data_IF_530301886002
#
_entry.id   IF_530301886002
#
_cell.length_a   1.000
_cell.length_b   1.000
_cell.length_c   1.000
_cell.angle_alpha   90.00
_cell.angle_beta   90.00
_cell.angle_gamma   90.00
#
_symmetry.space_group_name_H-M   'P 1'
#
loop_
_entity.id
_entity.type
_entity.pdbx_description
1 polymer ?
#
# COMPACT_ATOMS: atom_id res chain seq x y z
N UNK A 1 -1.12 3.48 14.66
CA UNK A 1 -1.68 2.90 14.17
C UNK A 1 -2.75 2.65 13.16
N UNK A 2 -3.51 2.64 12.35
CA UNK A 2 -4.67 2.85 11.57
C UNK A 2 -5.34 1.52 11.98
N UNK A 3 -6.83 1.56 12.54
CA UNK A 3 -7.55 1.31 13.26
C UNK A 3 -7.28 -0.44 13.45
N UNK A 4 -7.84 -1.08 12.15
CA UNK A 4 -7.61 -2.63 12.13
C UNK A 4 -6.51 -2.70 11.10
N UNK A 5 -5.46 -2.24 10.42
CA UNK A 5 -4.83 -2.89 9.85
C UNK A 5 -3.50 -3.02 9.96
N UNK A 6 -3.01 -4.56 10.69
CA UNK A 6 -1.73 -4.77 11.44
C UNK A 6 -0.78 -5.01 10.29
N UNK A 7 0.39 -4.69 10.43
CA UNK A 7 1.68 -4.97 9.27
C UNK A 7 2.31 -5.55 10.29
N UNK A 8 3.32 -6.56 10.05
CA UNK A 8 4.33 -7.48 10.67
C UNK A 8 5.44 -7.49 9.41
N UNK A 9 6.77 -6.66 9.84
CA UNK A 9 7.66 -6.59 9.38
C UNK A 9 8.80 -7.24 10.38
N UNK A 10 9.39 -8.10 9.14
CA UNK A 10 10.71 -8.72 9.91
C UNK A 10 12.01 -8.73 8.35
N UNK A 11 12.99 -8.50 9.32
CA UNK A 11 14.48 -8.29 8.44
C UNK A 11 15.25 -9.16 8.53
N UNK A 12 15.90 -9.79 7.53
CA UNK A 12 17.21 -10.11 7.65
C UNK A 12 18.11 -10.55 6.27
N UNK A 13 19.16 -10.98 6.62
CA UNK A 13 20.07 -10.61 5.49
C UNK A 13 20.12 -12.25 4.24
N UNK A 14 19.15 -12.96 4.99
CA UNK A 14 18.54 -14.08 3.77
C UNK A 14 17.21 -13.93 4.13
N UNK A 15 16.14 -14.32 2.66
CA UNK A 15 14.54 -14.68 3.69
C UNK A 15 14.35 -15.34 4.43
N UNK A 16 15.33 -16.69 4.10
CA UNK A 16 15.26 -17.70 5.71
C UNK A 16 15.56 -17.10 6.62
N UNK A 17 16.57 -16.52 6.87
CA UNK A 17 16.74 -15.75 8.11
C UNK A 17 15.66 -14.54 8.63
N UNK A 18 15.32 -13.87 7.59
CA UNK A 18 13.78 -13.31 7.89
C UNK A 18 12.68 -13.98 8.17
N UNK A 19 12.48 -15.37 7.77
CA UNK A 19 11.39 -15.68 7.99
C UNK A 19 11.11 -16.88 9.35
N UNK A 20 12.27 -16.85 9.87
CA UNK A 20 12.56 -17.84 10.99
C UNK A 20 12.06 -16.76 12.28
N UNK A 21 12.33 -15.57 12.32
CA UNK A 21 11.81 -14.14 13.39
C UNK A 21 10.46 -14.21 12.77
N UNK A 22 9.47 -13.82 11.71
CA UNK A 22 8.94 -13.60 11.49
C UNK A 22 7.52 -14.98 11.76
N UNK A 23 7.72 -16.29 11.58
CA UNK A 23 7.29 -17.20 11.77
C UNK A 23 7.17 -17.18 13.57
N UNK A 24 7.86 -17.16 14.02
CA UNK A 24 7.49 -17.45 15.66
C UNK A 24 6.88 -15.84 16.22
N UNK A 25 6.76 -14.82 15.72
CA UNK A 25 6.17 -13.68 16.25
C UNK A 25 4.84 -14.26 15.14
N UNK A 26 4.69 -14.92 14.17
CA UNK A 26 3.09 -14.75 14.28
C UNK A 26 2.57 -16.16 14.92
N UNK A 27 3.43 -17.24 15.51
CA UNK A 27 2.75 -18.09 16.43
C UNK A 27 2.70 -17.49 17.89
N UNK A 28 3.59 -16.74 18.33
CA UNK A 28 3.09 -15.70 18.97
C UNK A 28 1.74 -14.63 19.09
N UNK A 29 1.35 -14.22 18.06
CA UNK A 29 0.72 -13.47 17.76
C UNK A 29 -1.14 -13.98 17.46
N UNK A 30 -0.77 -15.30 17.14
CA UNK A 30 -1.61 -16.23 17.21
C UNK A 30 -2.40 -16.75 18.81
N UNK A 31 -1.40 -17.16 19.63
CA UNK A 31 -1.85 -17.02 20.96
C UNK A 31 -2.23 -16.47 21.37
N UNK A 32 -1.82 -14.82 21.19
CA UNK A 32 -2.72 -13.57 21.53
C UNK A 32 -3.83 -13.69 21.24
N UNK A 33 -3.85 -13.55 19.87
CA UNK A 33 -4.88 -13.40 19.31
C UNK A 33 -6.73 -14.71 19.66
N UNK A 34 -6.13 -15.69 19.84
CA UNK A 34 -6.90 -16.58 20.13
C UNK A 34 -7.14 -15.97 22.19
N UNK A 35 -6.49 -16.12 22.43
CA UNK A 35 -6.56 -15.35 23.95
C UNK A 35 -7.75 -14.13 24.32
N UNK A 36 -7.79 -13.42 23.58
CA UNK A 36 -8.34 -12.27 23.12
C UNK A 36 -9.63 -12.83 22.76
N UNK A 37 -10.00 -13.86 22.19
CA UNK A 37 -11.53 -13.94 21.23
C UNK A 37 -11.32 -13.20 19.70
N UNK A 38 -10.05 -13.10 19.27
CA UNK A 38 -10.10 -11.84 18.01
C UNK A 38 -9.62 -13.11 16.94
N UNK A 39 -10.49 -13.39 15.86
CA UNK A 39 -10.54 -14.13 14.67
C UNK A 39 -9.74 -13.05 13.41
N UNK A 40 -8.64 -13.81 13.14
CA UNK A 40 -7.38 -13.29 12.39
C UNK A 40 -8.63 -13.67 10.72
N UNK A 41 -8.25 -13.18 10.04
CA UNK A 41 -8.88 -13.40 8.23
C UNK A 41 -8.03 -13.73 7.66
N UNK A 42 -7.61 -14.82 7.48
CA UNK A 42 -6.36 -15.64 6.06
C UNK A 42 -6.46 -15.13 5.32
N UNK A 43 -7.79 -14.89 4.98
CA UNK A 43 -7.93 -14.59 3.27
C UNK A 43 -7.70 -13.20 3.05
N UNK A 44 -7.77 -12.29 3.61
CA UNK A 44 -6.94 -11.28 3.58
C UNK A 44 -6.13 -10.58 3.73
N UNK A 45 -5.36 -11.48 4.30
CA UNK A 45 -4.00 -11.34 4.91
C UNK A 45 -3.22 -11.39 3.64
N UNK A 46 -2.67 -10.47 2.98
CA UNK A 46 -1.26 -9.95 2.19
C UNK A 46 0.02 -10.65 2.76
N UNK A 47 0.89 -11.14 1.75
CA UNK A 47 2.29 -11.42 1.94
C UNK A 47 2.94 -11.00 1.62
N UNK A 48 4.18 -9.60 1.48
CA UNK A 48 5.09 -9.72 0.57
C UNK A 48 6.27 -9.65 0.75
N UNK A 49 7.39 -10.51 -0.18
CA UNK A 49 9.06 -10.08 -0.03
C UNK A 49 9.54 -9.25 -0.81
N UNK A 50 10.17 -8.42 0.48
CA UNK A 50 11.35 -7.07 -0.75
C UNK A 50 12.41 -7.61 -0.40
N UNK A 51 13.15 -8.53 -1.57
CA UNK A 51 14.32 -9.17 -2.06
C UNK A 51 15.02 -9.40 -3.58
N UNK A 52 16.09 -8.61 -3.37
CA UNK A 52 16.22 -7.76 -5.16
C UNK A 52 16.62 -9.43 -5.77
N UNK A 53 17.00 -10.53 -5.29
CA UNK A 53 17.60 -11.39 -6.24
C UNK A 53 16.36 -12.41 -5.69
N UNK A 54 16.48 -13.25 -7.32
CA UNK A 54 15.35 -14.45 -7.23
C UNK A 54 15.82 -15.63 -6.75
N UNK A 55 15.23 -15.71 -5.47
CA UNK A 55 15.59 -17.07 -4.76
C UNK A 55 14.43 -17.90 -4.56
N UNK A 56 14.24 -18.75 -4.41
CA UNK A 56 12.81 -19.97 -4.29
C UNK A 56 12.72 -18.70 -2.47
N UNK A 57 11.35 -18.57 -2.89
CA UNK A 57 10.25 -17.98 -1.93
C UNK A 57 10.28 -18.89 -0.44
N UNK A 58 10.59 -18.51 0.70
CA UNK A 58 10.63 -19.08 1.90
C UNK A 58 9.04 -19.79 1.89
N UNK A 59 8.29 -20.75 2.05
CA UNK A 59 7.20 -20.49 2.27
C UNK A 59 6.76 -20.63 4.23
N UNK A 60 5.61 -20.06 4.98
CA UNK A 60 5.17 -20.08 5.94
C UNK A 60 3.39 -20.21 5.81
N UNK A 61 3.71 -20.28 7.15
CA UNK A 61 1.72 -20.52 7.75
C UNK A 61 1.27 -19.56 8.54
N UNK A 62 0.10 -19.05 8.24
CA UNK A 62 -0.82 -18.65 9.50
C UNK A 62 -1.87 -19.53 9.84
N UNK A 63 -2.21 -19.87 11.16
CA UNK A 63 -2.89 -20.98 11.15
C UNK A 63 -3.12 -22.37 10.55
N UNK A 64 -2.05 -22.88 10.43
CA UNK A 64 -1.79 -24.08 9.55
C UNK A 64 -2.01 -23.78 8.20
N UNK A 65 -2.64 -22.42 7.90
CA UNK A 65 -2.71 -22.43 6.24
C UNK A 65 -1.78 -21.50 5.55
N UNK A 66 -1.03 -22.72 4.30
CA UNK A 66 -0.02 -22.18 3.93
C UNK A 66 -0.29 -20.16 3.15
N UNK A 67 0.64 -19.31 3.33
CA UNK A 67 0.07 -17.76 2.68
C UNK A 67 1.38 -17.91 1.41
N UNK A 68 0.55 -17.25 0.62
CA UNK A 68 1.02 -17.12 -0.75
C UNK A 68 1.59 -15.68 -0.61
N UNK A 69 3.10 -15.75 -1.26
CA UNK A 69 3.57 -14.56 -1.72
C UNK A 69 2.79 -13.53 -2.77
N UNK A 70 2.19 -12.32 -2.60
CA UNK A 70 2.00 -11.81 -3.86
C UNK A 70 3.35 -10.56 -4.17
N UNK A 71 2.93 -10.03 -5.43
CA UNK A 71 4.12 -9.12 -5.98
C UNK A 71 3.82 -7.73 -6.02
N UNK A 72 2.50 -7.82 -5.02
CA UNK A 72 1.47 -6.06 -5.48
C UNK A 72 0.69 -6.12 -4.01
N UNK A 73 1.33 -5.01 -2.93
CA UNK A 73 0.28 -5.18 -1.90
C UNK A 73 -0.40 -3.84 -1.78
N UNK A 74 -1.75 -3.95 -1.31
CA UNK A 74 -2.25 -2.40 -0.91
C UNK A 74 -1.96 -2.27 0.59
N UNK A 75 -1.31 -1.29 0.85
CA UNK A 75 -1.07 -0.90 2.77
C UNK A 75 -1.33 0.25 2.74
N UNK A 76 -2.44 0.75 3.52
CA UNK A 76 -2.95 2.68 3.57
C UNK A 76 -2.75 3.28 2.48
N UNK A 77 -3.61 2.57 1.10
CA UNK A 77 -3.79 3.32 0.21
C UNK A 77 -2.44 3.41 -0.33
N UNK A 78 -1.66 3.05 -0.53
CA UNK A 78 -0.15 2.85 -1.27
C UNK A 78 -0.08 1.26 -1.86
N UNK A 79 0.05 1.61 -3.07
CA UNK A 79 0.30 0.27 -3.65
C UNK A 79 1.97 0.03 -3.33
N UNK A 80 2.42 -1.53 -2.89
CA UNK A 80 3.89 -1.64 -2.87
C UNK A 80 4.22 -2.76 -3.54
N UNK A 81 5.05 -2.40 -4.41
CA UNK A 81 5.33 -3.46 -5.51
C UNK A 81 6.74 -4.67 -5.03
N UNK A 82 6.75 -5.26 -5.35
CA UNK A 82 8.17 -6.26 -4.75
C UNK A 82 9.43 -5.82 -5.11
N UNK A 83 9.69 -4.93 -5.83
CA UNK A 83 10.97 -4.34 -6.33
C UNK A 83 10.73 -2.46 -5.78
N UNK A 84 10.12 -2.17 -4.28
CA UNK A 84 9.58 -0.87 -4.39
C UNK A 84 10.18 0.16 -5.02
N UNK A 85 9.76 -0.22 -6.78
CA UNK A 85 9.91 1.08 -7.48
C UNK A 85 8.63 2.18 -7.19
N UNK A 86 7.42 1.53 -6.87
CA UNK A 86 6.43 2.73 -7.16
C UNK A 86 5.92 2.89 -8.24
N UNK A 87 6.10 1.89 -9.23
CA UNK A 87 5.68 2.10 -10.49
C UNK A 87 4.48 2.11 -10.76
N UNK A 88 4.13 0.91 -10.14
CA UNK A 88 1.83 0.27 -10.23
C UNK A 88 1.51 1.77 -9.20
N UNK A 89 1.74 1.95 -8.23
CA UNK A 89 1.41 3.17 -7.11
C UNK A 89 1.57 4.81 -8.61
N UNK A 90 2.28 4.69 -8.58
CA UNK A 90 2.58 6.34 -9.58
C UNK A 90 1.37 6.04 -10.67
N UNK A 91 1.22 4.78 -11.60
CA UNK A 91 0.41 4.79 -12.42
C UNK A 91 -1.05 4.79 -11.89
N UNK A 92 -1.22 4.15 -10.70
CA UNK A 92 -2.75 4.26 -10.43
C UNK A 92 -3.13 5.42 -9.80
N UNK A 93 -2.10 6.58 -9.22
CA UNK A 93 -2.23 7.95 -8.80
C UNK A 93 -2.54 8.43 -10.08
N UNK A 94 -2.18 8.54 -11.01
CA UNK A 94 -1.74 8.93 -12.60
C UNK A 94 -3.19 8.50 -13.24
N UNK A 95 -3.94 7.57 -13.22
CA UNK A 95 -5.12 7.43 -13.84
C UNK A 95 -6.49 7.67 -13.13
N UNK A 96 -6.31 7.76 -11.19
CA UNK A 96 -7.16 8.56 -10.79
C UNK A 96 -7.40 10.42 -11.01
N UNK A 97 -6.10 10.68 -10.82
CA UNK A 97 -6.22 11.77 -11.50
C UNK A 97 -6.39 12.01 -12.64
N UNK A 98 -6.20 11.56 -13.93
CA UNK A 98 -7.02 11.45 -15.22
C UNK A 98 -8.45 10.98 -15.08
N UNK A 99 -8.86 10.45 -14.37
CA UNK A 99 -10.27 10.13 -14.38
C UNK A 99 -10.90 11.45 -13.57
N UNK A 100 -10.63 11.95 -12.35
CA UNK A 100 -10.77 13.10 -11.97
C UNK A 100 -10.64 14.64 -12.77
N UNK A 101 -9.83 14.65 -13.18
CA UNK A 101 -9.94 15.25 -14.55
C UNK A 101 -10.52 15.85 -15.50
N UNK A 102 -10.92 14.57 -15.97
CA UNK A 102 -11.69 14.19 -17.16
C UNK A 102 -13.26 14.34 -16.80
N UNK A 103 -13.69 14.22 -15.43
CA UNK A 103 -14.47 14.46 -14.88
C UNK A 103 -15.24 15.81 -14.89
N UNK A 104 -14.23 16.56 -14.30
CA UNK A 104 -13.96 18.23 -14.16
C UNK A 104 -13.37 18.98 -15.46
N UNK A 105 -13.18 18.36 -16.49
CA UNK A 105 -12.91 19.06 -17.91
C UNK A 105 -14.00 20.03 -18.06
N UNK A 106 -14.93 20.19 -17.95
CA UNK A 106 -15.89 21.20 -18.36
C UNK A 106 -15.67 22.34 -18.03
N UNK A 107 -15.85 21.85 -16.16
CA UNK A 107 -15.51 23.44 -15.50
C UNK A 107 -14.32 23.75 -15.71
N UNK A 108 -13.22 23.30 -16.14
CA UNK A 108 -11.54 23.55 -15.90
C UNK A 108 -10.93 24.35 -17.27
N UNK A 109 -12.31 23.57 -18.04
CA UNK A 109 -12.01 24.16 -19.55
C UNK A 109 -11.45 25.70 -20.03
N UNK A 110 -10.66 26.07 -20.68
CA UNK A 110 -10.43 27.73 -21.31
C UNK A 110 -12.34 28.34 -21.94
N UNK A 111 -13.29 27.52 -22.05
CA UNK A 111 -14.32 28.19 -22.55
C UNK A 111 -15.55 28.07 -21.46
N UNK A 112 -14.58 27.54 -20.05
CA UNK A 112 -15.66 27.62 -18.93
C UNK A 112 -16.07 28.93 -18.62
N UNK A 113 -17.03 29.32 -18.27
CA UNK A 113 -17.67 30.41 -17.41
C UNK A 113 -16.89 30.54 -15.83
N UNK A 114 -16.38 29.66 -15.39
CA UNK A 114 -15.79 29.95 -14.49
C UNK A 114 -14.86 30.85 -14.32
N UNK A 115 -15.03 31.91 -12.98
CA UNK A 115 -13.43 32.64 -12.54
C UNK A 115 -12.54 31.74 -12.62
N UNK A 116 -11.41 32.04 -12.24
CA UNK A 116 -9.90 31.84 -12.51
C UNK A 116 -9.81 31.26 -11.42
N UNK A 117 -10.30 32.13 -10.23
CA UNK A 117 -10.00 31.58 -8.48
C UNK A 117 -10.77 30.41 -8.71
N UNK A 118 -12.19 30.23 -8.85
CA UNK A 118 -12.66 29.07 -8.95
C UNK A 118 -11.87 27.76 -9.34
N UNK A 119 -11.29 28.05 -10.27
CA UNK A 119 -10.80 27.05 -11.20
C UNK A 119 -9.34 26.64 -10.45
N UNK A 120 -9.04 27.66 -10.27
CA UNK A 120 -7.43 27.59 -8.76
C UNK A 120 -8.06 26.62 -7.64
N UNK A 121 -9.28 26.90 -7.25
CA UNK A 121 -10.24 26.27 -6.38
C UNK A 121 -10.35 24.58 -6.21
N UNK A 122 -10.82 24.23 -7.15
CA UNK A 122 -10.93 23.25 -7.65
C UNK A 122 -9.62 22.31 -8.15
N UNK A 123 -8.54 23.01 -8.38
CA UNK A 123 -7.21 22.43 -9.09
C UNK A 123 -6.31 22.08 -7.34
N UNK A 124 -6.75 23.13 -6.48
CA UNK A 124 -6.20 23.17 -5.13
C UNK A 124 -6.81 21.91 -3.77
N UNK A 125 -7.98 22.29 -4.12
CA UNK A 125 -8.51 21.39 -3.15
C UNK A 125 -9.22 20.06 -3.48
N UNK A 126 -8.67 19.71 -4.92
CA UNK A 126 -9.16 18.26 -5.36
C UNK A 126 -8.76 17.36 -5.98
N UNK A 127 -7.85 18.07 -7.40
CA UNK A 127 -6.87 17.74 -7.70
C UNK A 127 -5.64 17.18 -7.01
N UNK A 128 -4.67 18.43 -6.73
CA UNK A 128 -3.51 18.47 -6.03
C UNK A 128 -3.86 17.33 -4.94
N UNK A 129 -4.74 16.77 -4.09
CA UNK A 129 -4.67 15.74 -3.20
C UNK A 129 -4.31 14.31 -3.51
N UNK A 130 -5.16 14.35 -4.79
CA UNK A 130 -4.77 13.05 -5.27
C UNK A 130 -3.19 12.90 -5.90
N UNK A 131 -2.51 13.60 -5.61
CA UNK A 131 -0.89 13.69 -6.50
C UNK A 131 -0.19 13.52 -5.20
N UNK A 132 -0.65 14.77 -4.60
CA UNK A 132 0.41 14.75 -3.43
C UNK A 132 0.63 13.03 -2.16
N UNK A 133 -1.00 12.63 -2.26
CA UNK A 133 -1.09 11.47 -1.27
C UNK A 133 -0.11 10.58 -1.45
N UNK A 134 0.75 10.14 -0.94
CA UNK A 134 1.85 9.22 -1.30
C UNK A 134 3.17 9.51 -1.85
N UNK A 135 3.40 10.43 -2.28
CA UNK A 135 4.78 11.76 -3.31
C UNK A 135 5.60 11.19 -1.58
N UNK A 136 6.29 10.84 -2.15
CA UNK A 136 8.06 11.51 -1.70
C UNK A 136 7.85 13.10 -1.54
N UNK A 137 7.69 13.65 -0.59
CA UNK A 137 7.33 15.43 -0.51
C UNK A 137 9.11 14.85 -0.20
N UNK A 138 10.05 15.68 -1.51
CA UNK A 138 11.17 16.43 -0.65
C UNK A 138 11.18 17.26 0.35
N UNK A 139 11.96 16.82 1.46
CA UNK A 139 11.81 17.69 2.50
C UNK A 139 12.59 18.51 1.88
N UNK A 140 12.70 19.46 1.21
CA UNK A 140 14.06 20.75 1.06
C UNK A 140 13.91 21.63 2.54
N UNK A 141 14.57 20.96 2.94
CA UNK A 141 15.65 21.55 4.25
C UNK A 141 16.22 23.04 3.70
#
# INVERSE_FOLDING_TARGET
MYADDTALLAQGKTPSQALTPLQNYITKLEAWLIRWKIKLNVDYTEAILFFKQKNDWPKFNIYDTPVHWKNEVKYLGVILDKNLTFKSHTNHAREKFNKALRAEYSLICRNSSLSIDNKLLIYLAYLRPILAYASPIPDST
#
